data_IF_101445310706
#
_entry.id   IF_101445310706
#
_cell.length_a   1.000
_cell.length_b   1.000
_cell.length_c   1.000
_cell.angle_alpha   90.00
_cell.angle_beta   90.00
_cell.angle_gamma   90.00
#
_symmetry.space_group_name_H-M   'P 1'
#
loop_
_entity.id
_entity.type
_entity.pdbx_description
1 polymer ?
#
# COMPACT_ATOMS: atom_id res chain seq x y z
N UNK A 1 -14.07 16.03 27.06
CA UNK A 1 -15.38 15.95 27.03
C UNK A 1 -15.89 14.85 26.19
N UNK A 2 -17.07 14.64 25.85
CA UNK A 2 -17.45 13.65 24.35
C UNK A 2 -18.90 14.63 24.33
N UNK A 3 -19.18 14.05 22.75
CA UNK A 3 -20.28 14.12 22.29
C UNK A 3 -21.73 14.07 23.38
N UNK A 4 -21.77 13.16 24.15
CA UNK A 4 -23.13 13.15 24.68
C UNK A 4 -22.88 14.10 25.89
N UNK A 5 -21.82 14.79 26.48
CA UNK A 5 -21.77 15.85 27.26
C UNK A 5 -22.18 16.89 26.24
N UNK A 6 -21.74 17.26 25.66
CA UNK A 6 -22.61 18.40 24.28
C UNK A 6 -23.54 18.36 24.37
N UNK A 7 -24.39 17.37 23.64
CA UNK A 7 -26.33 17.43 23.85
C UNK A 7 -26.52 17.40 25.37
N UNK A 8 -26.19 17.63 26.25
CA UNK A 8 -26.40 17.16 27.62
C UNK A 8 -25.82 18.87 28.31
N UNK A 9 -25.70 20.33 27.52
CA UNK A 9 -24.95 21.27 28.46
C UNK A 9 -25.63 22.28 27.16
N UNK A 10 -25.98 23.00 28.46
CA UNK A 10 -26.35 24.30 28.10
C UNK A 10 -25.36 25.57 27.52
N UNK A 11 -26.17 25.75 26.19
CA UNK A 11 -24.99 26.64 25.50
C UNK A 11 -25.69 28.37 26.21
N UNK A 12 -25.00 29.16 25.48
CA UNK A 12 -25.24 30.34 25.91
C UNK A 12 -26.45 31.64 25.97
N UNK A 13 -27.34 30.52 25.27
CA UNK A 13 -28.82 31.08 25.29
C UNK A 13 -29.79 29.87 26.14
N UNK A 14 -29.27 29.25 27.06
CA UNK A 14 -29.61 28.60 27.89
C UNK A 14 -30.76 27.17 27.23
N UNK A 15 -29.77 26.58 25.89
CA UNK A 15 -30.67 25.96 25.23
C UNK A 15 -29.69 24.99 24.81
N UNK A 16 -30.28 23.46 25.18
CA UNK A 16 -29.52 21.73 24.73
C UNK A 16 -29.10 21.56 23.31
N UNK A 17 -28.27 20.87 22.90
CA UNK A 17 -28.58 20.43 21.24
C UNK A 17 -29.77 19.25 21.06
N UNK A 18 -30.23 18.93 20.20
CA UNK A 18 -31.01 18.30 20.74
C UNK A 18 -30.66 16.99 19.13
N UNK A 19 -30.91 15.38 19.19
CA UNK A 19 -30.86 14.48 18.49
C UNK A 19 -31.58 14.73 17.25
N UNK A 20 -31.41 14.63 15.79
CA UNK A 20 -31.99 14.38 14.94
C UNK A 20 -32.96 12.59 15.23
N UNK A 21 -34.03 12.98 15.18
CA UNK A 21 -34.81 11.32 16.07
C UNK A 21 -34.72 10.45 14.93
N UNK A 22 -34.67 10.58 13.50
CA UNK A 22 -34.20 9.16 12.34
C UNK A 22 -32.98 8.73 12.92
N UNK A 23 -32.19 9.65 13.56
CA UNK A 23 -30.42 9.36 13.47
C UNK A 23 -30.49 8.66 15.10
N UNK A 24 -31.07 8.42 15.64
CA UNK A 24 -30.51 8.26 17.06
C UNK A 24 -29.88 6.90 17.20
N UNK A 25 -30.46 5.94 16.46
CA UNK A 25 -29.88 4.97 16.78
C UNK A 25 -28.32 4.47 16.01
N UNK A 26 -27.90 5.53 15.31
CA UNK A 26 -26.65 6.10 14.52
C UNK A 26 -26.05 6.46 15.60
N UNK A 27 -26.27 7.70 15.95
CA UNK A 27 -25.80 8.87 17.20
C UNK A 27 -25.40 7.81 17.98
N UNK A 28 -26.12 7.11 18.69
CA UNK A 28 -25.70 6.35 19.65
C UNK A 28 -24.20 5.63 19.73
N UNK A 29 -24.29 5.16 18.18
CA UNK A 29 -22.56 4.63 18.46
C UNK A 29 -21.27 5.94 19.16
N UNK A 30 -21.97 7.05 18.68
CA UNK A 30 -20.74 7.89 19.20
C UNK A 30 -21.08 9.17 20.29
N UNK A 31 -21.66 8.48 20.86
CA UNK A 31 -22.52 9.64 22.27
C UNK A 31 -20.42 9.92 22.88
N UNK A 32 -20.46 8.42 23.19
CA UNK A 32 -19.18 8.32 23.87
C UNK A 32 -18.01 8.84 23.54
N UNK A 33 -17.75 9.04 22.22
CA UNK A 33 -16.75 9.44 21.44
C UNK A 33 -15.71 10.98 22.09
N UNK A 34 -14.66 10.70 22.43
CA UNK A 34 -13.84 12.28 22.96
C UNK A 34 -13.97 13.37 22.18
N UNK A 35 -14.61 14.45 22.55
CA UNK A 35 -13.82 16.08 22.08
C UNK A 35 -12.92 16.32 22.83
N UNK A 36 -11.83 17.20 22.00
CA UNK A 36 -11.05 17.77 22.32
C UNK A 36 -11.65 19.62 22.86
N UNK A 37 -11.14 19.95 23.90
CA UNK A 37 -11.29 20.79 24.67
C UNK A 37 -11.76 22.19 23.93
N UNK A 38 -11.12 22.68 23.16
CA UNK A 38 -11.31 23.39 21.98
C UNK A 38 -12.72 23.46 21.36
N UNK A 39 -12.69 22.20 20.64
CA UNK A 39 -13.61 21.68 19.80
C UNK A 39 -14.66 21.58 20.36
N UNK A 40 -14.87 20.91 21.60
CA UNK A 40 -16.08 21.30 22.69
C UNK A 40 -16.78 22.38 23.40
N UNK A 41 -15.40 23.12 22.85
CA UNK A 41 -16.01 24.83 23.15
C UNK A 41 -16.80 25.35 22.27
N UNK A 42 -16.45 25.30 20.90
CA UNK A 42 -16.77 25.94 19.75
C UNK A 42 -18.12 25.52 19.94
N UNK A 43 -17.78 24.03 19.89
CA UNK A 43 -19.69 23.53 19.25
C UNK A 43 -20.73 23.64 20.12
N UNK A 44 -20.05 23.71 21.52
CA UNK A 44 -21.22 23.99 22.75
C UNK A 44 -22.32 25.49 21.95
N UNK A 45 -21.64 26.08 21.44
CA UNK A 45 -22.48 27.27 20.94
C UNK A 45 -23.16 27.39 19.99
N UNK A 46 -22.19 26.97 19.24
CA UNK A 46 -22.41 26.77 17.68
C UNK A 46 -23.76 25.53 17.22
N UNK A 47 -24.07 24.45 18.02
CA UNK A 47 -24.64 23.86 17.59
C UNK A 47 -26.42 23.38 18.40
N UNK A 48 -26.98 23.33 17.80
CA UNK A 48 -28.41 23.49 17.83
C UNK A 48 -29.19 21.87 17.82
N UNK A 49 -28.51 21.18 16.57
CA UNK A 49 -28.90 19.93 16.22
C UNK A 49 -27.55 18.90 16.18
N UNK A 50 -27.77 17.44 16.36
CA UNK A 50 -26.97 16.85 16.66
C UNK A 50 -27.50 15.50 15.11
N UNK A 51 -26.83 15.32 14.09
CA UNK A 51 -27.14 14.00 12.76
C UNK A 51 -25.98 13.43 12.44
N UNK A 52 -26.45 12.31 11.75
CA UNK A 52 -25.52 11.90 10.83
C UNK A 52 -25.46 11.94 9.19
N UNK A 53 -24.85 11.66 8.44
CA UNK A 53 -24.86 11.54 6.93
C UNK A 53 -25.11 10.39 6.29
N UNK A 54 -25.46 10.61 5.16
CA UNK A 54 -25.74 9.24 4.64
C UNK A 54 -24.76 8.62 4.56
N UNK A 55 -24.04 8.93 4.25
CA UNK A 55 -22.72 7.64 4.06
C UNK A 55 -22.50 6.73 5.51
N UNK A 56 -22.28 7.71 6.57
CA UNK A 56 -22.38 6.78 7.60
C UNK A 56 -23.15 6.03 8.19
N UNK A 57 -24.94 6.12 7.36
CA UNK A 57 -25.66 5.11 7.69
C UNK A 57 -25.35 4.11 7.17
N UNK A 58 -25.05 4.35 5.58
CA UNK A 58 -24.45 3.14 4.43
C UNK A 58 -23.29 2.25 5.19
N UNK A 59 -22.19 3.10 5.38
CA UNK A 59 -21.16 2.41 6.55
C UNK A 59 -21.18 1.56 7.36
N UNK A 60 -22.06 1.68 8.26
CA UNK A 60 -22.80 1.31 8.99
C UNK A 60 -23.83 0.12 9.11
N UNK A 61 -24.90 0.15 7.79
CA UNK A 61 -25.61 -0.90 7.51
C UNK A 61 -24.78 -2.03 6.67
N UNK A 62 -24.28 -1.25 5.65
CA UNK A 62 -23.26 -2.67 5.20
C UNK A 62 -22.50 -3.35 5.89
N UNK A 63 -21.75 -2.52 6.74
CA UNK A 63 -20.96 -3.61 7.67
C UNK A 63 -21.60 -4.14 8.36
N UNK A 64 -22.54 -4.02 8.39
CA UNK A 64 -23.25 -4.94 9.89
C UNK A 64 -22.68 -4.82 11.29
N UNK A 65 -22.18 -3.05 11.65
CA UNK A 65 -21.95 -2.69 12.81
C UNK A 65 -22.49 -3.20 14.15
N UNK A 66 -21.89 -3.94 15.19
CA UNK A 66 -22.28 -4.15 16.52
C UNK A 66 -22.60 -2.99 17.09
N UNK A 67 -24.38 -3.00 17.77
CA UNK A 67 -24.79 -2.09 18.53
C UNK A 67 -23.61 -0.82 19.28
N UNK A 68 -23.74 0.35 19.29
CA UNK A 68 -22.74 1.23 20.07
C UNK A 68 -21.43 1.19 19.41
N UNK A 69 -21.05 0.57 18.53
CA UNK A 69 -19.89 0.61 18.26
C UNK A 69 -19.60 1.11 16.87
N UNK A 70 -18.47 2.05 16.33
CA UNK A 70 -18.41 2.17 14.66
C UNK A 70 -17.12 1.54 14.05
N UNK A 71 -17.03 1.28 12.65
CA UNK A 71 -16.06 0.19 12.12
C UNK A 71 -15.01 0.66 12.21
N UNK A 72 -14.08 -0.41 12.24
CA UNK A 72 -12.36 -0.46 11.83
C UNK A 72 -12.45 0.55 10.40
N UNK A 73 -11.23 1.74 10.49
CA UNK A 73 -10.58 1.58 9.29
C UNK A 73 -11.84 3.21 8.81
N UNK A 74 -12.27 3.79 9.71
CA UNK A 74 -12.83 4.84 9.58
C UNK A 74 -12.69 5.41 10.87
N UNK A 75 -12.53 7.14 10.12
CA UNK A 75 -12.55 8.30 11.03
C UNK A 75 -13.75 8.87 11.19
N UNK A 76 -14.08 8.71 12.36
CA UNK A 76 -15.52 10.12 12.73
C UNK A 76 -15.01 11.52 12.54
N UNK A 77 -15.79 12.01 11.61
CA UNK A 77 -15.66 13.45 11.68
C UNK A 77 -16.84 14.29 11.67
N UNK A 78 -16.67 15.53 12.10
CA UNK A 78 -17.41 16.50 12.32
C UNK A 78 -17.35 17.73 11.88
N UNK A 79 -18.82 17.92 11.11
CA UNK A 79 -19.13 19.39 10.43
C UNK A 79 -20.42 20.04 11.00
N UNK A 80 -19.74 21.31 11.39
CA UNK A 80 -20.99 22.06 11.85
C UNK A 80 -21.72 22.82 10.01
N UNK A 81 -22.38 22.32 10.00
CA UNK A 81 -23.51 23.28 8.58
C UNK A 81 -24.48 24.61 9.36
N UNK A 82 -24.94 24.56 8.01
CA UNK A 82 -26.25 25.98 8.46
C UNK A 82 -27.27 25.88 9.33
N UNK A 83 -27.86 26.75 9.59
CA UNK A 83 -28.95 26.62 11.28
C UNK A 83 -28.45 25.78 12.52
N UNK A 84 -27.03 25.45 12.58
CA UNK A 84 -26.84 24.68 13.71
C UNK A 84 -26.90 23.33 13.87
N UNK A 85 -26.86 22.88 12.29
CA UNK A 85 -26.71 21.27 12.35
C UNK A 85 -24.72 20.87 12.54
N UNK A 86 -24.55 20.09 13.61
CA UNK A 86 -23.52 19.12 13.86
C UNK A 86 -23.96 17.77 13.08
N UNK A 87 -23.41 17.58 11.54
CA UNK A 87 -23.30 16.15 10.79
C UNK A 87 -21.86 15.68 11.11
N UNK A 88 -22.23 14.05 11.35
CA UNK A 88 -21.58 13.28 11.86
C UNK A 88 -20.82 12.58 10.98
N UNK A 89 -20.06 12.02 10.34
CA UNK A 89 -19.87 11.55 9.02
C UNK A 89 -18.68 9.96 9.55
N UNK A 90 -18.75 8.95 9.24
CA UNK A 90 -17.72 7.83 8.34
C UNK A 90 -16.68 7.76 7.38
N UNK A 91 -15.78 8.63 7.55
CA UNK A 91 -14.67 8.97 6.54
C UNK A 91 -13.78 8.03 6.53
N UNK A 92 -13.64 7.15 5.16
CA UNK A 92 -12.42 6.28 5.33
C UNK A 92 -10.97 6.84 5.45
N UNK A 93 -10.03 6.22 6.57
CA UNK A 93 -9.10 6.16 6.84
C UNK A 93 -8.62 5.00 7.92
N UNK A 94 -7.65 4.06 7.23
CA UNK A 94 -6.96 2.74 7.53
C UNK A 94 -6.12 2.90 8.63
N UNK A 95 -5.95 4.26 8.94
CA UNK A 95 -5.00 4.84 9.91
C UNK A 95 -5.84 3.95 11.47
N UNK A 96 -7.19 4.18 11.72
CA UNK A 96 -8.38 4.17 12.76
C UNK A 96 -8.83 2.74 12.86
N UNK A 97 -8.62 1.99 13.86
CA UNK A 97 -9.51 1.46 14.43
C UNK A 97 -11.06 1.38 14.72
N UNK A 98 -11.70 0.38 15.38
CA UNK A 98 -13.02 0.35 15.97
C UNK A 98 -13.29 1.93 16.96
N UNK A 99 -14.29 2.24 16.80
CA UNK A 99 -14.77 3.08 17.57
C UNK A 99 -13.97 4.76 17.18
N UNK A 100 -13.19 4.83 16.17
CA UNK A 100 -12.87 6.29 16.11
C UNK A 100 -11.37 5.99 16.53
N UNK A 101 -10.74 4.89 17.10
CA UNK A 101 -9.38 5.19 18.07
C UNK A 101 -8.60 5.07 16.46
N UNK A 102 -7.54 5.54 16.88
CA UNK A 102 -6.16 5.52 15.93
C UNK A 102 -5.37 3.98 16.23
N UNK A 103 -4.81 3.71 15.20
CA UNK A 103 -4.36 2.04 15.25
C UNK A 103 -3.13 2.41 16.43
N UNK A 104 -2.37 1.55 16.77
CA UNK A 104 -1.30 1.97 18.41
C UNK A 104 -0.12 2.16 17.40
N UNK A 105 0.18 2.59 16.18
CA UNK A 105 1.91 2.88 15.59
C UNK A 105 0.91 3.56 14.48
N UNK A 106 2.23 4.93 13.87
CA UNK A 106 1.65 5.30 12.75
C UNK A 106 1.94 4.94 11.73
N UNK A 107 2.79 3.88 11.76
CA UNK A 107 2.79 2.64 10.42
C UNK A 107 2.25 2.13 10.15
N UNK A 108 1.89 1.63 9.29
CA UNK A 108 0.13 0.10 8.70
C UNK A 108 1.16 -0.52 8.33
N UNK A 109 0.52 -1.93 8.63
CA UNK A 109 1.43 -2.95 7.68
C UNK A 109 0.06 -3.54 6.73
N UNK A 110 0.88 -4.34 5.61
CA UNK A 110 0.17 -5.01 4.72
C UNK A 110 0.85 -6.74 4.22
N UNK A 111 -0.52 -7.32 4.17
CA UNK A 111 -0.28 -8.55 3.50
C UNK A 111 0.64 -8.44 2.06
N UNK A 112 1.10 -8.55 1.66
CA UNK A 112 1.38 -9.02 -0.30
C UNK A 112 1.09 -10.77 0.03
N UNK A 113 -0.17 -10.92 -0.12
CA UNK A 113 -0.57 -12.73 -0.58
C UNK A 113 -1.99 -12.88 -0.68
N UNK A 114 -2.43 -13.97 -1.46
CA UNK A 114 -3.82 -14.40 -2.17
C UNK A 114 -4.09 -15.68 -1.13
N UNK A 115 -3.42 -15.88 -0.51
CA UNK A 115 -3.43 -17.17 0.47
C UNK A 115 -4.17 -16.69 2.00
N UNK A 116 -5.72 -17.55 1.94
CA UNK A 116 -7.03 -16.66 2.78
C UNK A 116 -6.48 -17.87 4.23
N UNK A 117 -5.67 -18.87 3.62
CA UNK A 117 -5.20 -19.62 5.53
C UNK A 117 -4.16 -18.50 5.92
N UNK A 118 -2.64 -18.09 5.44
CA UNK A 118 -2.18 -17.14 6.12
C UNK A 118 -2.65 -15.79 6.62
N UNK A 119 -3.69 -15.10 5.34
CA UNK A 119 -4.13 -14.09 6.05
C UNK A 119 -5.08 -13.92 7.57
N UNK A 120 -5.80 -15.16 7.64
CA UNK A 120 -6.87 -15.25 8.72
C UNK A 120 -5.76 -15.19 10.20
N UNK A 121 -4.30 -15.62 10.02
CA UNK A 121 -3.23 -15.20 10.95
C UNK A 121 -2.83 -13.88 11.53
N UNK A 122 -3.14 -12.61 9.98
CA UNK A 122 -2.62 -11.57 10.80
C UNK A 122 -3.38 -10.63 10.34
N UNK A 123 -4.96 -11.13 10.52
CA UNK A 123 -6.35 -10.18 9.91
C UNK A 123 -6.19 -8.99 10.67
N UNK A 124 -6.15 -9.37 11.83
CA UNK A 124 -6.03 -8.59 13.14
C UNK A 124 -5.04 -7.40 13.49
N UNK A 125 -4.04 -7.64 12.57
CA UNK A 125 -2.68 -6.47 13.04
C UNK A 125 -2.86 -5.63 11.46
N UNK A 126 -3.02 -6.18 10.31
CA UNK A 126 -3.30 -5.90 9.13
C UNK A 126 -4.01 -4.47 8.83
N UNK A 127 -3.60 -3.26 8.17
CA UNK A 127 -4.60 -2.64 7.71
C UNK A 127 -4.77 -2.36 5.66
N UNK A 128 -4.15 -3.55 5.24
CA UNK A 128 -4.07 -3.49 3.84
C UNK A 128 -3.69 -4.63 3.21
N UNK A 129 -4.07 -5.46 2.27
CA UNK A 129 -3.89 -6.08 1.60
C UNK A 129 -3.44 -6.21 0.24
N UNK A 130 -1.99 -6.46 -0.41
CA UNK A 130 -1.99 -6.67 -1.76
C UNK A 130 -1.90 -7.69 -2.59
N UNK A 131 -2.57 -7.77 -3.37
CA UNK A 131 -2.49 -8.79 -4.08
C UNK A 131 -2.11 -8.71 -6.08
N UNK A 132 -1.79 -9.53 -7.06
CA UNK A 132 -1.21 -9.17 -8.41
C UNK A 132 -1.35 -10.54 -8.49
N UNK A 133 -1.50 -10.82 -10.29
CA UNK A 133 -1.88 -12.08 -10.61
C UNK A 133 -0.73 -13.05 -11.04
N UNK A 134 0.42 -12.87 -10.27
CA UNK A 134 1.68 -13.75 -9.80
C UNK A 134 0.79 -14.14 -8.56
N UNK A 135 1.37 -13.46 -7.61
CA UNK A 135 0.38 -14.19 -6.20
C UNK A 135 -0.54 -15.13 -6.18
N UNK A 136 -2.04 -14.92 -7.29
CA UNK A 136 -3.23 -15.26 -6.97
C UNK A 136 -2.64 -16.56 -8.33
N UNK A 137 -2.16 -16.76 -9.29
CA UNK A 137 -2.10 -17.47 -9.84
C UNK A 137 -1.18 -18.22 -9.44
N UNK A 138 0.00 -17.95 -9.10
CA UNK A 138 0.89 -18.90 -9.46
C UNK A 138 1.54 -19.36 -7.84
N UNK A 139 1.30 -18.53 -6.70
CA UNK A 139 2.03 -18.70 -5.42
C UNK A 139 0.80 -18.96 -4.96
N UNK A 140 -1.29 -19.26 -5.17
CA UNK A 140 -1.89 -19.68 -4.33
C UNK A 140 -2.64 -20.83 -5.35
N UNK A 141 -3.21 -20.34 -6.52
CA UNK A 141 -4.71 -21.39 -7.12
C UNK A 141 -3.78 -22.48 -7.73
N UNK A 142 -2.56 -21.99 -8.38
CA UNK A 142 -2.13 -23.08 -8.90
C UNK A 142 -0.91 -24.30 -8.14
N UNK A 143 -1.03 -23.37 -6.82
CA UNK A 143 0.39 -24.46 -5.83
C UNK A 143 -0.60 -25.02 -4.97
N UNK A 144 -0.51 -26.23 -5.16
CA UNK A 144 -1.43 -27.09 -3.90
C UNK A 144 -0.55 -27.52 -3.10
N UNK A 145 0.67 -26.95 -2.47
CA UNK A 145 0.85 -26.73 -0.69
C UNK A 145 -0.09 -25.33 -0.87
N UNK A 146 -0.29 -24.43 -1.34
CA UNK A 146 -0.88 -23.29 -0.53
C UNK A 146 -2.32 -23.44 -0.76
N UNK A 147 -3.18 -24.16 -1.59
CA UNK A 147 -4.38 -24.58 -2.04
C UNK A 147 -5.18 -25.69 -1.82
N UNK A 148 -5.20 -25.92 -0.31
CA UNK A 148 -5.44 -27.32 0.54
C UNK A 148 -6.47 -27.89 -0.74
N UNK A 149 -6.01 -28.88 -0.75
CA UNK A 149 -7.34 -29.88 -1.27
C UNK A 149 -8.00 -29.21 -2.75
N UNK A 150 -7.17 -28.14 -3.08
CA UNK A 150 -7.83 -27.40 -4.41
C UNK A 150 -8.67 -26.32 -4.14
N UNK A 151 -9.08 -25.96 -2.59
CA UNK A 151 -10.85 -25.31 -2.64
C UNK A 151 -10.64 -24.32 -3.30
N UNK A 152 -10.08 -23.71 -3.88
CA UNK A 152 -10.51 -22.24 -4.82
C UNK A 152 -9.89 -22.95 -6.10
N UNK A 153 -10.94 -22.46 -7.30
CA UNK A 153 -10.73 -22.37 -8.44
C UNK A 153 -10.56 -20.90 -9.10
N UNK A 154 -11.00 -20.64 -8.48
CA UNK A 154 -11.10 -18.93 -9.51
C UNK A 154 -10.62 -18.02 -8.99
N UNK A 155 -10.15 -16.96 -9.42
CA UNK A 155 -9.66 -15.23 -8.38
C UNK A 155 -10.86 -14.57 -7.83
N UNK A 156 -12.14 -14.92 -8.03
CA UNK A 156 -12.95 -14.21 -7.77
C UNK A 156 -13.34 -15.40 -6.30
N UNK A 157 -13.05 -16.14 -6.17
CA UNK A 157 -13.50 -17.27 -4.85
C UNK A 157 -12.58 -16.69 -3.93
N UNK A 158 -11.38 -16.27 -4.62
CA UNK A 158 -10.22 -16.05 -3.62
C UNK A 158 -10.44 -14.64 -3.33
N UNK A 159 -11.16 -13.50 -3.95
CA UNK A 159 -10.83 -12.12 -3.12
C UNK A 159 -12.15 -12.50 -2.63
N UNK A 160 -13.24 -12.71 -2.64
CA UNK A 160 -14.73 -13.06 -2.24
C UNK A 160 -13.69 -13.32 -0.66
N UNK A 161 -13.16 -14.24 -0.60
CA UNK A 161 -13.08 -14.76 0.69
C UNK A 161 -11.38 -13.88 1.67
N UNK A 162 -10.87 -13.20 0.83
CA UNK A 162 -9.70 -12.25 1.12
C UNK A 162 -10.96 -11.38 2.25
N UNK A 163 -11.81 -11.05 1.28
CA UNK A 163 -12.94 -10.09 1.58
C UNK A 163 -13.64 -10.58 2.77
N UNK A 164 -14.06 -11.65 3.07
CA UNK A 164 -14.90 -12.17 4.10
C UNK A 164 -14.01 -12.27 5.01
N UNK A 165 -12.68 -12.74 5.25
CA UNK A 165 -11.52 -12.73 6.19
C UNK A 165 -11.17 -11.24 6.92
N UNK A 166 -11.25 -10.08 6.06
CA UNK A 166 -10.34 -9.11 6.43
C UNK A 166 -11.86 -8.64 6.33
N UNK A 167 -11.83 -7.60 7.65
CA UNK A 167 -13.24 -7.01 8.04
C UNK A 167 -13.71 -5.48 7.19
N UNK A 168 -13.87 -4.54 7.97
CA UNK A 168 -13.68 -3.05 7.24
C UNK A 168 -12.72 -1.91 7.51
N UNK A 169 -11.66 -2.74 8.41
CA UNK A 169 -10.78 -1.91 9.00
C UNK A 169 -9.08 -2.02 7.79
N UNK A 170 -9.87 -2.90 6.53
CA UNK A 170 -8.43 -3.38 5.61
C UNK A 170 -8.88 -2.85 4.42
N UNK A 171 -7.86 -2.20 3.63
CA UNK A 171 -8.01 -1.75 2.17
C UNK A 171 -7.27 -3.00 1.42
N UNK A 172 -8.01 -3.48 0.36
CA UNK A 172 -7.97 -4.73 -0.64
C UNK A 172 -6.99 -4.46 -1.52
N UNK A 173 -5.97 -4.17 -2.17
CA UNK A 173 -5.56 -3.78 -3.54
C UNK A 173 -5.69 -4.94 -4.62
N UNK A 174 -6.30 -4.69 -5.47
CA UNK A 174 -6.18 -5.81 -7.26
C UNK A 174 -5.48 -5.17 -7.91
N UNK A 175 -5.00 -5.89 -8.36
CA UNK A 175 -4.01 -5.98 -10.29
C UNK A 175 -5.22 -5.81 -10.44
N UNK A 176 -5.23 -5.24 -12.01
CA UNK A 176 -5.81 -5.65 -13.23
C UNK A 176 -5.40 -6.90 -13.98
N UNK A 177 -5.75 -7.89 -14.34
CA UNK A 177 -5.06 -9.20 -15.55
C UNK A 177 -4.62 -8.26 -16.85
N UNK A 178 -4.65 -7.82 -17.50
CA UNK A 178 -4.34 -6.98 -18.83
C UNK A 178 -4.72 -5.84 -18.52
N UNK A 179 -3.68 -4.95 -18.13
CA UNK A 179 -3.66 -3.39 -18.02
C UNK A 179 -2.90 -3.02 -19.67
N UNK A 180 -3.00 -3.58 -20.47
CA UNK A 180 -2.61 -3.30 -21.87
C UNK A 180 -3.59 -3.50 -23.06
N UNK A 181 -5.21 -3.82 -22.64
CA UNK A 181 -6.20 -4.13 -22.89
C UNK A 181 -6.81 -2.09 -23.58
N UNK A 182 -6.32 -2.55 -25.28
CA UNK A 182 -7.10 -1.72 -25.76
C UNK A 182 -9.18 -1.56 -25.38
N UNK A 183 -9.84 -2.21 -24.72
CA UNK A 183 -11.05 -2.71 -24.40
C UNK A 183 -11.16 -1.93 -22.72
N UNK A 184 -11.78 -0.74 -22.84
CA UNK A 184 -11.98 0.22 -21.75
C UNK A 184 -12.93 0.02 -21.05
N UNK A 185 -13.72 -0.95 -21.86
CA UNK A 185 -15.27 -1.48 -21.01
C UNK A 185 -14.74 -3.09 -20.68
N UNK A 186 -14.30 -3.61 -20.79
CA UNK A 186 -13.06 -4.95 -20.33
C UNK A 186 -12.27 -4.50 -18.96
N UNK A 187 -11.96 -3.33 -19.04
CA UNK A 187 -10.59 -2.70 -17.61
C UNK A 187 -11.96 -2.94 -16.38
N UNK A 188 -12.69 -1.85 -17.00
CA UNK A 188 -13.67 -1.09 -16.09
C UNK A 188 -14.61 -2.69 -15.23
N UNK A 189 -14.90 -3.31 -16.37
CA UNK A 189 -16.18 -4.47 -15.81
C UNK A 189 -15.36 -5.35 -15.00
N UNK A 190 -14.09 -5.74 -15.45
CA UNK A 190 -13.20 -5.99 -13.91
C UNK A 190 -13.37 -5.39 -12.50
N UNK A 191 -12.86 -3.74 -12.73
CA UNK A 191 -12.62 -3.42 -11.53
C UNK A 191 -14.12 -3.14 -10.57
N UNK A 192 -15.10 -2.81 -11.84
CA UNK A 192 -16.76 -2.99 -11.01
C UNK A 192 -16.77 -4.53 -10.43
N UNK A 193 -16.71 -5.41 -10.64
CA UNK A 193 -16.76 -6.78 -10.35
C UNK A 193 -15.93 -7.20 -9.28
N UNK A 194 -14.82 -6.47 -9.06
CA UNK A 194 -14.29 -6.36 -7.59
C UNK A 194 -14.79 -5.76 -6.55
N UNK A 195 -15.21 -4.11 -7.25
CA UNK A 195 -16.07 -3.29 -6.51
C UNK A 195 -17.12 -4.07 -5.69
N UNK A 196 -18.13 -5.01 -6.50
CA UNK A 196 -19.37 -6.11 -6.07
C UNK A 196 -18.83 -6.87 -4.89
N UNK A 197 -17.39 -7.27 -5.22
CA UNK A 197 -17.05 -8.57 -3.73
C UNK A 197 -16.63 -8.19 -2.57
N UNK A 198 -15.76 -6.50 -3.16
CA UNK A 198 -15.22 -6.20 -1.58
C UNK A 198 -15.50 -4.96 -1.21
N UNK A 199 -16.52 -4.24 -1.58
CA UNK A 199 -17.18 -3.02 -1.61
C UNK A 199 -16.54 -1.71 -2.50
N UNK A 200 -17.18 -0.81 -2.05
CA UNK A 200 -16.75 0.88 -2.69
C UNK A 200 -15.51 1.19 -1.45
N UNK A 201 -15.95 0.67 -0.61
CA UNK A 201 -15.18 0.69 0.95
C UNK A 201 -14.00 0.22 0.79
N UNK A 202 -13.11 -0.65 0.41
CA UNK A 202 -12.26 -1.77 0.39
C UNK A 202 -11.41 -1.65 -0.74
N UNK A 203 -12.10 -1.69 -1.65
CA UNK A 203 -11.36 -1.95 -3.05
C UNK A 203 -10.55 -0.78 -3.26
N UNK A 204 -9.72 -1.24 -4.02
CA UNK A 204 -8.12 -0.31 -4.52
C UNK A 204 -8.04 -1.23 -5.63
N UNK A 205 -8.15 -0.69 -6.94
CA UNK A 205 -7.35 -0.87 -8.48
C UNK A 205 -6.37 -0.97 -8.51
N UNK A 206 -5.30 -1.87 -8.09
CA UNK A 206 -3.95 -1.74 -8.82
C UNK A 206 -3.45 -1.36 -10.00
N UNK A 207 -2.79 -0.60 -10.34
CA UNK A 207 -2.70 -0.38 -12.12
C UNK A 207 -0.57 0.08 -11.96
N UNK A 208 -0.39 -0.56 -12.81
CA UNK A 208 1.42 -0.67 -12.87
C UNK A 208 1.90 0.60 -14.32
N UNK A 209 3.08 1.13 -13.78
CA UNK A 209 3.42 1.50 -15.03
C UNK A 209 4.07 0.76 -16.10
N UNK A 210 3.44 1.46 -16.91
CA UNK A 210 3.36 0.23 -18.39
C UNK A 210 4.46 0.42 -18.99
N UNK A 211 5.67 1.39 -18.98
CA UNK A 211 6.79 1.79 -19.95
C UNK A 211 6.38 2.05 -21.39
N UNK A 212 7.46 1.40 -21.95
CA UNK A 212 7.15 0.76 -23.77
C UNK A 212 6.26 0.18 -23.60
N UNK A 213 5.57 -1.14 -22.72
CA UNK A 213 4.72 -2.58 -23.45
C UNK A 213 3.11 -1.53 -23.69
N UNK A 214 2.55 -2.59 -24.84
CA UNK A 214 1.30 -2.30 -24.76
C UNK A 214 0.51 -3.80 -25.65
N UNK A 215 -0.28 -3.49 -25.99
CA UNK A 215 -1.46 -4.66 -26.43
C UNK A 215 -0.83 -5.09 -28.10
N UNK A 216 0.07 -4.12 -28.38
CA UNK A 216 0.59 -4.90 -30.07
C UNK A 216 2.21 -5.67 -29.36
N UNK A 217 2.75 -5.55 -28.52
CA UNK A 217 4.08 -5.96 -27.92
C UNK A 217 4.28 -7.01 -26.72
N UNK A 218 3.07 -6.95 -25.81
CA UNK A 218 3.17 -7.58 -24.51
C UNK A 218 3.34 -8.95 -24.92
N UNK A 219 2.82 -9.51 -25.68
CA UNK A 219 2.91 -11.20 -25.82
C UNK A 219 4.95 -11.15 -26.52
N UNK A 220 5.25 -10.31 -26.76
CA UNK A 220 7.09 -10.88 -26.39
C UNK A 220 8.02 -10.59 -25.10
N UNK A 221 6.95 -10.93 -24.07
CA UNK A 221 7.11 -11.13 -22.52
C UNK A 221 6.63 -12.46 -22.06
N UNK A 222 5.69 -12.82 -22.86
CA UNK A 222 5.26 -14.64 -22.88
C UNK A 222 5.51 -15.81 -23.54
N UNK A 223 6.01 -15.03 -24.79
CA UNK A 223 6.28 -15.99 -25.78
C UNK A 223 7.77 -16.09 -26.04
N UNK A 224 8.46 -17.07 -26.64
CA UNK A 224 9.63 -17.60 -27.24
C UNK A 224 10.73 -17.39 -25.82
N UNK A 225 11.69 -16.26 -26.68
CA UNK A 225 12.72 -16.16 -25.43
C UNK A 225 12.69 -15.43 -24.37
N UNK A 226 11.27 -14.85 -24.63
CA UNK A 226 10.88 -13.77 -23.31
C UNK A 226 11.58 -12.61 -23.26
N UNK A 227 12.22 -11.94 -24.25
CA UNK A 227 12.88 -11.07 -24.42
C UNK A 227 12.31 -9.70 -24.89
N UNK A 228 12.26 -8.71 -24.70
CA UNK A 228 11.94 -7.54 -24.99
C UNK A 228 12.39 -6.83 -26.10
N UNK A 229 11.84 -6.86 -27.00
CA UNK A 229 13.24 -6.20 -28.39
C UNK A 229 13.29 -4.51 -27.88
N UNK A 230 12.75 -3.89 -27.62
CA UNK A 230 13.23 -2.49 -27.39
C UNK A 230 13.68 -2.08 -25.72
N UNK A 231 14.54 -1.04 -25.79
CA UNK A 231 15.01 -0.93 -24.69
C UNK A 231 13.82 -0.32 -24.05
N UNK A 232 13.84 0.00 -22.32
CA UNK A 232 13.04 -0.02 -21.21
C UNK A 232 12.71 1.59 -21.63
N UNK A 233 13.40 3.03 -22.16
CA UNK A 233 13.33 3.62 -22.31
C UNK A 233 12.57 4.03 -23.36
N UNK A 234 12.33 3.30 -24.93
CA UNK A 234 12.13 3.68 -25.98
C UNK A 234 10.74 3.43 -26.19
N UNK A 235 9.99 3.71 -27.18
CA UNK A 235 8.39 3.56 -27.27
C UNK A 235 7.79 4.58 -27.22
N UNK A 236 7.03 5.14 -27.56
CA UNK A 236 5.64 5.92 -27.67
C UNK A 236 5.34 6.63 -26.45
N UNK A 237 5.39 7.89 -26.53
CA UNK A 237 4.63 9.10 -25.49
C UNK A 237 3.77 8.36 -25.09
N UNK A 238 2.81 7.82 -25.77
CA UNK A 238 1.07 6.90 -25.01
C UNK A 238 1.63 5.88 -24.82
N UNK A 239 2.60 5.07 -25.17
CA UNK A 239 2.86 3.46 -24.49
C UNK A 239 3.45 4.15 -22.65
N UNK A 240 4.05 5.14 -23.03
CA UNK A 240 4.44 5.28 -21.62
C UNK A 240 3.48 5.63 -20.37
N UNK A 241 2.92 6.45 -20.84
CA UNK A 241 1.86 7.00 -20.21
C UNK A 241 0.18 6.28 -20.10
N UNK A 242 0.09 5.80 -20.76
CA UNK A 242 -0.82 3.92 -20.47
C UNK A 242 -1.51 3.79 -18.88
N UNK A 243 -0.35 3.68 -18.43
CA UNK A 243 -1.03 3.41 -16.92
C UNK A 243 -1.27 4.53 -15.85
N UNK A 244 -0.73 5.64 -16.37
CA UNK A 244 -1.17 7.11 -15.99
C UNK A 244 -2.38 7.44 -16.64
N UNK A 245 -2.71 6.95 -17.38
CA UNK A 245 -4.21 6.98 -18.39
C UNK A 245 -5.33 6.34 -17.50
N UNK A 246 -4.64 4.98 -17.51
CA UNK A 246 -6.19 4.21 -16.86
C UNK A 246 -6.06 4.33 -15.55
N UNK A 247 -5.20 4.70 -14.61
CA UNK A 247 -5.08 5.24 -12.98
C UNK A 247 -6.40 6.77 -13.19
N UNK A 248 -6.17 7.61 -14.20
CA UNK A 248 -7.21 8.47 -14.13
C UNK A 248 -7.99 8.72 -14.41
N UNK A 249 -8.80 7.63 -15.30
CA UNK A 249 -10.15 7.03 -15.89
C UNK A 249 -10.68 6.05 -14.82
N UNK A 250 -9.77 5.34 -13.84
CA UNK A 250 -10.58 4.59 -13.30
C UNK A 250 -10.84 5.59 -11.78
N UNK A 251 -9.76 6.43 -11.34
CA UNK A 251 -10.64 7.33 -10.24
C UNK A 251 -11.34 8.07 -11.14
N UNK A 252 -11.46 8.30 -12.41
CA UNK A 252 -13.05 9.05 -12.36
C UNK A 252 -14.24 8.63 -12.22
N UNK A 253 -14.04 7.11 -12.83
CA UNK A 253 -14.63 6.64 -12.08
C UNK A 253 -14.94 5.66 -10.75
N UNK A 254 -14.38 6.85 -9.62
CA UNK A 254 -14.93 6.36 -8.45
C UNK A 254 -14.14 5.55 -7.81
N UNK A 255 -12.87 4.36 -8.62
CA UNK A 255 -12.23 3.90 -7.77
C UNK A 255 -10.77 4.71 -7.35
N UNK A 256 -10.39 4.33 -6.12
CA UNK A 256 -9.06 4.69 -5.39
C UNK A 256 -8.43 3.73 -5.71
N UNK A 257 -6.75 4.00 -6.70
CA UNK A 257 -6.13 3.69 -6.77
C UNK A 257 -4.27 3.60 -6.17
N UNK A 258 -4.52 2.44 -6.94
CA UNK A 258 -2.85 1.18 -6.20
C UNK A 258 -2.19 2.09 -7.57
N UNK A 259 -1.03 2.90 -7.43
CA UNK A 259 0.02 2.81 -8.41
C UNK A 259 1.26 2.49 -8.57
N UNK A 260 1.67 1.22 -9.07
CA UNK A 260 2.54 0.24 -9.07
C UNK A 260 3.67 -0.12 -9.75
N UNK A 261 4.50 -0.82 -10.02
CA UNK A 261 5.84 -1.05 -10.32
C UNK A 261 6.60 0.32 -10.75
N UNK A 262 6.62 0.81 -9.51
CA UNK A 262 7.65 1.90 -9.36
C UNK A 262 9.01 2.05 -8.78
N UNK A 263 9.83 2.08 -9.32
CA UNK A 263 11.40 1.97 -9.27
C UNK A 263 12.62 3.45 -8.87
N UNK A 264 12.04 3.81 -9.84
CA UNK A 264 12.77 5.15 -9.72
C UNK A 264 12.24 6.48 -9.35
N UNK A 265 12.96 6.83 -8.51
CA UNK A 265 12.33 8.22 -7.73
C UNK A 265 11.82 9.69 -8.55
N UNK A 266 12.51 9.37 -9.68
CA UNK A 266 11.27 10.53 -11.11
C UNK A 266 10.10 10.17 -11.06
N UNK A 267 9.17 8.46 -11.18
CA UNK A 267 8.31 8.45 -11.17
C UNK A 267 7.14 8.79 -10.38
N UNK A 268 7.70 9.13 -8.74
CA UNK A 268 6.69 9.77 -8.03
C UNK A 268 6.41 10.92 -8.22
N UNK A 269 6.76 12.16 -8.21
CA UNK A 269 6.27 12.72 -8.78
C UNK A 269 5.26 12.73 -9.91
N UNK A 270 5.79 12.23 -10.92
CA UNK A 270 4.52 11.97 -11.73
C UNK A 270 3.22 11.38 -11.90
N UNK A 271 3.81 10.17 -10.78
CA UNK A 271 2.69 9.30 -10.15
C UNK A 271 1.61 9.84 -9.77
N UNK A 272 2.03 11.03 -8.70
CA UNK A 272 1.17 11.68 -7.57
C UNK A 272 0.31 12.52 -8.56
N UNK A 273 0.30 12.87 -9.63
CA UNK A 273 -0.80 13.74 -10.68
C UNK A 273 -2.32 12.67 -11.66
N UNK A 274 -1.74 11.82 -11.03
CA UNK A 274 -3.24 10.59 -11.39
C UNK A 274 -3.51 10.50 -10.07
N UNK A 275 -3.59 11.10 -9.17
CA UNK A 275 -3.90 11.17 -7.54
C UNK A 275 -4.40 10.22 -7.00
N UNK A 276 -3.33 9.00 -7.21
CA UNK A 276 -3.54 7.79 -6.19
C UNK A 276 -4.00 7.77 -5.07
N UNK A 277 -4.34 6.62 -4.53
CA UNK A 277 -4.79 6.63 -2.87
C UNK A 277 -3.37 5.79 -2.51
N UNK A 278 -2.92 5.07 -3.20
CA UNK A 278 -1.42 4.16 -2.84
C UNK A 278 -0.16 4.31 -4.48
N UNK A 279 0.90 5.00 -4.03
CA UNK A 279 1.98 4.88 -4.25
C UNK A 279 3.04 3.56 -3.69
N UNK A 280 3.63 3.14 -4.60
CA UNK A 280 4.63 2.06 -4.60
C UNK A 280 6.28 2.03 -4.54
N UNK A 281 6.87 1.56 -3.57
CA UNK A 281 8.51 1.69 -4.03
C UNK A 281 8.73 0.66 -3.66
N UNK A 282 9.59 -0.26 -4.89
CA UNK A 282 9.81 -1.46 -5.04
C UNK A 282 11.30 -1.36 -4.60
N UNK A 283 12.00 -2.04 -3.37
CA UNK A 283 13.06 -1.99 -2.85
C UNK A 283 14.29 -3.20 -3.51
N UNK A 284 13.45 -4.43 -2.95
CA UNK A 284 14.43 -5.48 -3.73
C UNK A 284 15.22 -5.47 -4.97
N UNK A 285 14.64 -5.63 -6.17
CA UNK A 285 14.74 -5.39 -6.98
C UNK A 285 16.01 -4.53 -7.55
N UNK A 286 15.70 -3.30 -7.50
CA UNK A 286 16.48 -2.29 -7.26
C UNK A 286 17.55 -2.05 -6.67
N UNK A 287 17.59 -2.43 -5.16
CA UNK A 287 18.46 -2.92 -4.14
C UNK A 287 20.02 -3.70 -4.86
N UNK A 288 19.12 -5.28 -5.35
CA UNK A 288 20.12 -6.09 -5.54
C UNK A 288 20.67 -5.96 -7.14
N UNK A 289 20.02 -5.16 -7.90
CA UNK A 289 20.62 -4.80 -9.54
C UNK A 289 21.88 -4.06 -9.05
N UNK A 290 21.70 -2.74 -8.32
CA UNK A 290 22.93 -1.81 -7.75
C UNK A 290 23.95 -2.89 -6.93
N UNK A 291 23.76 -3.88 -5.91
CA UNK A 291 25.22 -4.83 -5.58
C UNK A 291 25.48 -5.73 -5.96
N UNK A 292 24.31 -5.84 -7.62
CA UNK A 292 25.33 -7.17 -8.85
C UNK A 292 26.24 -5.95 -9.83
N UNK A 293 25.67 -4.68 -10.42
CA UNK A 293 26.55 -3.94 -10.53
C UNK A 293 27.92 -3.21 -10.17
N UNK A 294 27.99 -2.98 -8.96
CA UNK A 294 28.81 -2.78 -7.88
C UNK A 294 29.92 -3.63 -7.76
N UNK A 295 29.76 -5.19 -7.67
CA UNK A 295 30.23 -6.42 -7.32
C UNK A 295 30.90 -6.30 -9.08
N UNK A 296 30.34 -6.72 -10.08
CA UNK A 296 31.05 -6.60 -11.41
C UNK A 296 32.18 -5.43 -11.90
N UNK A 297 31.59 -4.10 -11.44
CA UNK A 297 32.73 -2.85 -11.35
C UNK A 297 33.87 -2.86 -10.60
N UNK A 298 33.91 -3.82 -9.25
CA UNK A 298 34.53 -3.97 -8.54
C UNK A 298 35.44 -5.29 -8.99
N UNK A 299 35.71 -6.14 -9.34
CA UNK A 299 35.57 -7.55 -10.00
C UNK A 299 37.02 -6.58 -11.35
N UNK A 300 36.04 -5.83 -12.29
CA UNK A 300 36.87 -5.37 -13.01
C UNK A 300 38.20 -4.27 -12.85
N UNK A 301 37.79 -3.44 -11.71
CA UNK A 301 38.65 -2.87 -11.15
C UNK A 301 39.98 -3.28 -10.40
N UNK A 302 39.53 -4.65 -10.24
CA UNK A 302 40.71 -5.20 -9.40
C UNK A 302 41.43 -6.47 -10.41
N UNK A 303 40.94 -6.76 -11.57
CA UNK A 303 41.74 -7.63 -12.30
C UNK A 303 41.89 -7.08 -13.91
N UNK A 304 41.25 -5.95 -13.77
CA UNK A 304 41.35 -5.38 -15.52
C UNK A 304 40.87 -6.29 -16.48
N UNK A 305 40.44 -7.57 -16.01
CA UNK A 305 39.42 -8.61 -17.16
C UNK A 305 38.53 -7.98 -17.12
N UNK A 306 38.37 -7.64 -18.98
CA UNK A 306 36.92 -7.57 -19.66
C UNK A 306 36.32 -8.25 -19.33
N UNK A 307 35.58 -9.57 -19.28
CA UNK A 307 35.29 -10.84 -18.59
C UNK A 307 33.87 -10.04 -17.57
N UNK A 308 34.52 -9.33 -17.05
CA UNK A 308 33.54 -8.62 -15.72
C UNK A 308 32.66 -7.89 -16.25
N UNK A 309 33.23 -6.93 -17.40
CA UNK A 309 32.15 -6.05 -18.07
C UNK A 309 31.23 -6.85 -19.04
N UNK A 310 31.43 -7.85 -19.89
CA UNK A 310 31.07 -8.85 -20.57
C UNK A 310 29.68 -9.34 -19.92
N UNK A 311 30.48 -9.97 -18.50
CA UNK A 311 29.13 -10.44 -17.77
C UNK A 311 28.35 -9.29 -17.36
N UNK A 312 28.45 -8.15 -16.89
CA UNK A 312 27.89 -7.17 -16.49
C UNK A 312 26.77 -6.33 -18.01
N UNK A 313 27.24 -6.63 -18.98
CA UNK A 313 26.41 -6.45 -20.23
C UNK A 313 25.25 -7.66 -20.84
N UNK A 314 25.72 -8.62 -20.11
CA UNK A 314 24.76 -9.96 -20.26
C UNK A 314 24.01 -9.14 -18.91
N UNK A 315 24.30 -9.28 -17.88
CA UNK A 315 23.21 -8.85 -17.05
C UNK A 315 22.41 -8.45 -16.91
N UNK A 316 22.69 -6.76 -17.92
CA UNK A 316 21.99 -5.63 -18.51
C UNK A 316 20.74 -6.09 -19.06
N UNK A 317 21.03 -7.06 -20.22
CA UNK A 317 20.36 -7.46 -21.13
C UNK A 317 19.03 -8.43 -20.28
N UNK A 318 19.47 -9.40 -19.12
CA UNK A 318 19.01 -9.99 -18.51
C UNK A 318 18.04 -9.41 -17.42
N UNK A 319 18.42 -8.36 -17.21
CA UNK A 319 17.26 -7.62 -16.09
C UNK A 319 16.96 -5.99 -16.95
N UNK A 320 16.81 -6.28 -18.38
CA UNK A 320 16.15 -5.23 -19.22
C UNK A 320 16.37 -3.87 -18.82
N UNK A 321 17.90 -3.61 -18.52
CA UNK A 321 18.58 -2.44 -18.97
C UNK A 321 18.69 -2.00 -19.98
N UNK A 322 18.89 -3.09 -21.02
CA UNK A 322 19.22 -3.08 -22.38
C UNK A 322 18.64 -4.15 -23.07
N UNK A 323 18.18 -3.77 -24.52
CA UNK A 323 17.30 -4.91 -25.51
C UNK A 323 18.34 -5.83 -25.66
N UNK A 324 17.98 -6.98 -26.37
CA UNK A 324 18.62 -8.00 -26.56
C UNK A 324 19.62 -7.60 -27.68
N UNK A 325 19.88 -6.42 -28.50
CA UNK A 325 20.53 -5.82 -29.64
C UNK A 325 21.28 -5.32 -29.16
N UNK A 326 21.45 -4.72 -27.54
CA UNK A 326 22.09 -4.08 -26.48
C UNK A 326 23.90 -5.14 -26.43
N UNK A 327 23.68 -6.08 -27.07
CA UNK A 327 24.86 -7.29 -26.87
C UNK A 327 25.72 -6.55 -28.28
N UNK A 328 25.86 -5.48 -28.92
CA UNK A 328 26.57 -4.80 -29.38
C UNK A 328 27.48 -3.94 -28.97
N UNK A 329 26.97 -3.15 -27.70
CA UNK A 329 27.02 -1.90 -26.85
C UNK A 329 28.32 -2.50 -26.82
N UNK A 330 29.94 -1.52 -26.65
CA UNK A 330 30.92 -1.46 -26.05
C UNK A 330 31.20 -1.42 -24.87
N UNK A 331 32.16 -2.46 -24.48
CA UNK A 331 32.88 -2.70 -22.81
C UNK A 331 32.79 -0.87 -22.00
N UNK A 332 33.44 -0.07 -23.23
CA UNK A 332 33.60 1.10 -21.74
C UNK A 332 32.08 1.68 -21.82
N UNK A 333 30.96 1.64 -22.86
CA UNK A 333 29.95 1.89 -22.93
C UNK A 333 29.10 1.65 -21.29
N UNK A 334 29.51 0.75 -21.51
CA UNK A 334 28.99 -0.35 -20.37
C UNK A 334 29.24 -0.34 -18.86
N UNK A 335 30.48 -0.24 -19.18
CA UNK A 335 31.33 0.46 -17.72
C UNK A 335 30.69 2.04 -17.23
N UNK A 336 30.68 2.94 -18.30
CA UNK A 336 29.87 4.37 -18.16
C UNK A 336 28.47 4.44 -17.75
N UNK A 337 27.55 3.25 -18.45
CA UNK A 337 26.04 2.82 -17.75
C UNK A 337 26.15 2.46 -16.15
N UNK A 338 26.73 1.76 -15.92
CA UNK A 338 27.05 1.12 -14.66
C UNK A 338 27.42 2.22 -13.98
N UNK A 339 28.91 2.66 -14.44
CA UNK A 339 29.02 3.71 -12.82
C UNK A 339 28.02 4.88 -12.92
N UNK A 340 27.28 5.05 -14.12
CA UNK A 340 26.25 6.23 -14.03
C UNK A 340 25.20 5.91 -13.09
N UNK A 341 24.19 4.55 -12.97
CA UNK A 341 23.64 4.02 -12.79
C UNK A 341 23.67 4.22 -10.79
N UNK A 342 24.71 3.68 -10.43
CA UNK A 342 25.59 3.31 -8.94
C UNK A 342 25.41 4.94 -8.41
N UNK A 343 26.01 6.12 -9.27
CA UNK A 343 26.46 7.64 -9.35
C UNK A 343 24.81 7.93 -8.59
N UNK A 344 24.21 8.04 -9.74
CA UNK A 344 22.43 8.58 -9.41
C UNK A 344 21.51 8.05 -8.23
N UNK A 345 21.75 6.47 -7.68
CA UNK A 345 21.48 5.65 -6.83
C UNK A 345 22.52 6.08 -5.54
N UNK A 346 23.16 7.29 -5.43
CA UNK A 346 23.74 7.27 -4.58
C UNK A 346 24.48 6.10 -3.64
N UNK A 347 25.35 5.69 -4.37
CA UNK A 347 25.49 3.85 -3.38
C UNK A 347 26.66 3.83 -2.65
N UNK A 348 27.24 4.80 -2.67
CA UNK A 348 28.56 4.90 -2.26
C UNK A 348 28.21 6.27 -0.80
N UNK A 349 26.61 6.07 -0.31
CA UNK A 349 26.78 7.51 0.69
C UNK A 349 25.37 6.89 1.06
N UNK A 350 24.89 7.87 2.55
CA UNK A 350 24.02 7.30 3.30
C UNK A 350 22.65 7.10 2.65
N UNK A 351 22.39 8.00 1.54
CA UNK A 351 21.48 8.51 0.93
C UNK A 351 20.56 6.82 -0.05
N UNK A 352 21.98 6.41 -0.65
CA UNK A 352 21.49 4.67 -1.48
C UNK A 352 22.28 3.41 -1.06
N UNK A 353 23.40 3.51 0.10
CA UNK A 353 24.15 2.79 0.44
C UNK A 353 23.23 1.28 1.20
N UNK A 354 21.83 1.60 2.16
CA UNK A 354 21.30 0.92 2.28
C UNK A 354 19.40 0.63 1.37
N UNK A 355 19.81 0.99 0.23
CA UNK A 355 19.18 0.71 -1.17
C UNK A 355 17.21 1.44 -0.77
N UNK A 356 17.67 2.59 0.17
CA UNK A 356 15.86 3.17 0.14
C UNK A 356 16.21 4.47 -0.34
N UNK A 357 17.01 5.01 -1.36
CA UNK A 357 17.00 6.51 -1.70
C UNK A 357 15.80 6.55 -2.96
N UNK A 358 15.34 5.08 -2.88
CA UNK A 358 13.90 5.83 -4.04
C UNK A 358 12.74 5.94 -2.86
N UNK A 359 12.63 5.28 -1.45
CA UNK A 359 11.75 5.50 -0.96
C UNK A 359 11.74 6.88 0.09
N UNK A 360 13.39 7.32 0.35
CA UNK A 360 13.61 8.87 0.90
C UNK A 360 13.02 9.59 0.05
N UNK A 361 13.55 9.76 -1.54
CA UNK A 361 12.83 10.35 -2.57
C UNK A 361 11.55 10.88 -2.66
N UNK A 362 10.93 9.29 -2.32
CA UNK A 362 9.26 9.40 -2.28
C UNK A 362 8.64 10.08 -1.45
N UNK A 363 9.00 10.09 0.11
CA UNK A 363 8.64 10.34 1.08
C UNK A 363 9.22 12.00 0.91
N UNK A 364 10.02 13.12 0.59
CA UNK A 364 10.28 14.10 0.07
C UNK A 364 9.16 14.61 -0.77
N UNK A 365 8.81 14.01 -2.09
CA UNK A 365 7.73 14.25 -2.64
C UNK A 365 6.53 14.40 -1.88
N UNK A 366 5.92 13.43 -1.30
CA UNK A 366 4.82 12.85 -1.06
C UNK A 366 4.82 14.00 0.22
N UNK A 367 5.49 14.86 0.63
CA UNK A 367 5.30 15.80 1.73
C UNK A 367 4.77 17.23 1.66
N UNK A 368 5.30 17.32 0.59
CA UNK A 368 5.08 18.17 -0.22
C UNK A 368 4.17 18.22 -1.85
N UNK A 369 3.45 16.96 -2.01
CA UNK A 369 1.84 16.90 -2.21
C UNK A 369 0.93 17.39 -1.85
N UNK A 370 -0.21 18.03 -2.58
CA UNK A 370 -1.91 18.65 -2.19
C UNK A 370 -2.55 17.16 -1.50
N UNK A 371 -2.07 15.85 -1.71
CA UNK A 371 -2.77 14.56 -1.88
C UNK A 371 -2.72 14.57 -0.38
N UNK A 372 -3.67 14.40 0.12
CA UNK A 372 -4.22 14.57 1.91
C UNK A 372 -3.89 12.86 2.59
N UNK A 373 -4.55 11.82 1.71
CA UNK A 373 -4.60 10.70 1.75
C UNK A 373 -3.96 9.63 1.24
N UNK A 374 -3.29 9.95 -0.11
CA UNK A 374 -2.06 9.27 -0.45
C UNK A 374 -0.76 8.65 0.31
N UNK A 375 -0.82 7.57 0.50
CA UNK A 375 0.48 6.71 1.16
C UNK A 375 1.46 5.98 -0.08
N UNK A 376 2.68 5.98 0.67
CA UNK A 376 4.00 5.41 -0.34
C UNK A 376 3.39 3.65 1.16
N UNK A 377 3.34 2.76 -0.25
CA UNK A 377 3.55 1.24 0.21
C UNK A 377 4.97 0.90 -0.14
N UNK A 378 5.71 0.85 0.56
CA UNK A 378 7.27 0.06 0.51
C UNK A 378 7.15 -1.32 0.62
N UNK A 379 7.44 -2.08 -0.45
CA UNK A 379 6.97 -3.42 -0.98
C UNK A 379 8.30 -3.70 -1.57
N UNK A 380 8.59 -5.52 -1.83
CA UNK A 380 9.63 -6.04 -2.44
C UNK A 380 10.46 -6.13 -1.45
N UNK A 381 10.19 -6.46 -0.16
CA UNK A 381 11.19 -6.97 0.88
C UNK A 381 11.76 -7.93 0.88
N UNK A 382 13.02 -8.20 1.29
CA UNK A 382 13.68 -9.84 1.22
C UNK A 382 14.98 -9.70 2.48
N UNK A 383 15.38 -10.65 3.01
CA UNK A 383 16.44 -10.70 3.82
C UNK A 383 16.15 -9.70 4.93
N UNK A 384 17.49 -10.25 6.08
CA UNK A 384 16.60 -9.56 7.59
C UNK A 384 16.98 -8.47 7.67
N UNK A 385 17.74 -7.67 6.40
CA UNK A 385 18.23 -6.45 6.48
C UNK A 385 17.14 -4.83 6.19
N UNK A 386 16.39 -5.32 5.41
CA UNK A 386 15.48 -4.44 4.59
C UNK A 386 14.43 -3.82 5.50
N UNK A 387 13.67 -5.02 6.67
CA UNK A 387 13.08 -4.13 7.63
C UNK A 387 13.74 -2.83 8.84
N UNK A 388 14.96 -3.77 9.45
CA UNK A 388 15.72 -3.06 10.34
C UNK A 388 16.19 -1.45 9.27
N UNK A 389 16.21 -1.30 8.38
CA UNK A 389 17.21 -0.07 7.41
C UNK A 389 15.45 0.78 7.38
N UNK A 390 14.34 0.14 6.58
CA UNK A 390 13.18 1.25 6.64
C UNK A 390 13.01 1.56 8.27
N UNK A 391 12.81 1.02 9.00
CA UNK A 391 12.53 1.01 10.03
C UNK A 391 13.09 2.24 10.98
N UNK A 392 14.70 2.32 10.74
CA UNK A 392 16.21 3.33 11.22
C UNK A 392 15.42 4.27 9.96
N UNK A 393 14.99 4.43 8.69
CA UNK A 393 15.13 5.81 7.78
C UNK A 393 13.73 6.44 8.67
N UNK A 394 12.55 5.55 9.33
CA UNK A 394 11.29 6.33 9.94
C UNK A 394 11.14 6.75 11.30
N UNK A 395 12.31 6.50 11.77
CA UNK A 395 13.20 7.40 12.96
C UNK A 395 13.93 8.21 12.54
N UNK A 396 14.44 8.71 11.77
CA UNK A 396 15.04 9.78 11.09
C UNK A 396 14.76 11.23 11.38
N UNK A 397 15.34 12.13 11.91
CA UNK A 397 14.88 13.41 12.18
C UNK A 397 13.55 14.10 10.44
N UNK A 398 14.65 13.47 9.61
CA UNK A 398 14.30 13.69 8.52
C UNK A 398 12.71 13.50 7.90
N UNK A 399 12.07 12.20 8.61
CA UNK A 399 11.17 11.28 8.10
C UNK A 399 9.96 11.04 9.14
N UNK A 400 10.49 11.51 10.36
CA UNK A 400 9.46 10.74 11.70
C UNK A 400 7.86 11.56 11.48
N UNK A 401 7.91 12.64 10.70
CA UNK A 401 6.48 13.12 10.57
C UNK A 401 5.74 12.37 9.55
N UNK A 402 6.60 11.93 8.47
CA UNK A 402 5.75 11.07 7.59
C UNK A 402 5.28 9.64 7.83
N UNK A 403 6.09 9.15 9.10
CA UNK A 403 5.29 8.02 9.23
C UNK A 403 4.12 7.33 8.68
N UNK A 404 3.32 8.26 9.06
CA UNK A 404 1.96 8.31 9.38
C UNK A 404 1.40 7.97 7.64
N UNK A 405 1.95 8.20 6.79
CA UNK A 405 1.68 8.15 5.08
C UNK A 405 2.30 6.94 5.32
N UNK A 406 2.89 5.76 5.66
CA UNK A 406 3.60 4.69 5.10
C UNK A 406 3.03 3.54 5.51
N UNK A 407 2.42 2.61 4.41
CA UNK A 407 2.35 1.73 4.57
C UNK A 407 3.33 -0.06 4.57
N UNK A 408 3.74 -0.75 4.93
CA UNK A 408 4.69 -1.86 5.02
C UNK A 408 4.07 -3.06 4.48
N UNK A 409 4.37 -3.35 3.12
CA UNK A 409 3.93 -4.56 2.06
C UNK A 409 4.88 -5.58 2.16
N UNK A 410 4.67 -7.19 3.14
CA UNK A 410 5.24 -8.30 2.58
C UNK A 410 4.41 -9.47 2.67
N UNK A 411 4.79 -10.85 2.53
CA UNK A 411 3.97 -11.77 2.45
C UNK A 411 4.00 -12.09 3.98
N UNK A 412 2.86 -12.37 5.20
CA UNK A 412 2.05 -12.95 5.97
C UNK A 412 3.85 -13.04 6.50
N UNK A 413 4.37 -14.40 6.19
CA UNK A 413 5.59 -15.20 6.84
C UNK A 413 7.22 -14.09 6.60
N UNK A 414 7.26 -13.27 6.21
CA UNK A 414 8.35 -12.37 5.80
C UNK A 414 7.73 -11.84 7.30
N UNK A 415 6.57 -10.87 7.70
CA UNK A 415 6.53 -10.61 8.81
C UNK A 415 6.61 -10.84 10.15
N UNK A 416 5.88 -12.43 10.15
CA UNK A 416 6.19 -13.53 11.12
C UNK A 416 7.55 -13.09 11.70
N UNK A 417 8.49 -12.76 11.06
CA UNK A 417 10.29 -13.31 11.59
C UNK A 417 10.36 -12.10 12.34
N UNK A 418 9.42 -10.70 12.20
CA UNK A 418 9.50 -9.89 13.85
C UNK A 418 9.16 -10.22 14.75
N UNK A 419 8.24 -11.65 14.57
CA UNK A 419 7.61 -12.05 16.31
C UNK A 419 8.94 -12.40 17.15
N UNK A 420 10.11 -13.52 16.44
CA UNK A 420 10.82 -14.42 16.53
C UNK A 420 12.50 -13.93 17.03
N UNK A 421 13.23 -14.10 17.98
CA UNK A 421 14.81 -14.62 17.66
C UNK A 421 15.09 -15.59 18.90
N UNK A 422 16.04 -15.66 18.60
CA UNK A 422 17.00 -16.53 20.07
C UNK A 422 16.76 -16.46 21.21
N UNK A 423 16.68 -15.33 22.08
CA UNK A 423 16.34 -14.84 23.05
C UNK A 423 14.34 -14.76 23.34
N UNK A 424 14.38 -14.88 22.46
CA UNK A 424 12.14 -15.43 22.86
C UNK A 424 12.20 -16.89 23.58
N UNK A 425 12.76 -17.52 22.65
CA UNK A 425 12.96 -18.75 22.88
C UNK A 425 13.71 -18.93 24.59
N UNK A 426 14.88 -18.69 24.13
CA UNK A 426 15.90 -18.92 25.71
C UNK A 426 15.17 -18.39 26.97
N UNK A 427 14.31 -17.40 26.61
CA UNK A 427 13.73 -16.78 27.77
C UNK A 427 12.40 -17.54 28.03
N UNK A 428 11.38 -18.33 27.23
CA UNK A 428 10.51 -19.15 27.55
C UNK A 428 10.82 -20.20 28.14
N UNK A 429 12.28 -20.85 27.38
CA UNK A 429 12.78 -22.02 28.03
C UNK A 429 12.85 -21.55 29.76
N UNK A 430 13.53 -20.69 30.05
CA UNK A 430 13.38 -20.11 31.67
C UNK A 430 12.54 -20.11 32.52
N UNK A 431 11.41 -19.42 31.62
CA UNK A 431 10.18 -19.32 32.61
C UNK A 431 9.23 -20.35 32.92
N UNK A 432 9.37 -21.11 31.86
CA UNK A 432 8.63 -22.80 31.98
C UNK A 432 9.49 -23.73 33.05
N UNK A 433 10.50 -23.74 32.82
CA UNK A 433 11.29 -24.32 34.21
C UNK A 433 11.45 -23.77 35.42
N UNK A 434 11.22 -22.22 35.83
CA UNK A 434 11.19 -21.35 36.80
C UNK A 434 9.81 -21.97 37.67
N UNK A 435 8.69 -21.78 36.78
CA UNK A 435 7.03 -22.40 36.58
C UNK A 435 7.02 -23.90 37.14
N UNK A 436 7.26 -24.73 36.06
CA UNK A 436 7.60 -26.09 36.96
C UNK A 436 7.64 -26.54 38.26
N UNK A 437 8.51 -25.19 38.84
CA UNK A 437 9.50 -25.36 40.36
C UNK A 437 8.36 -24.50 41.17
N UNK A 438 7.07 -24.12 40.68
CA UNK A 438 5.96 -24.04 41.74
C UNK A 438 4.86 -25.47 41.88
N UNK A 439 4.95 -26.31 41.33
CA UNK A 439 4.21 -27.27 41.58
C UNK A 439 4.65 -27.93 42.98
#
# INVERSE_FOLDING_TARGET
MSLKTLVKSYNEKNSVASLIEKDKKYIDRILDAPLATDEYNFLKDAVKYVGVTKNFREVIDYFKVPAKETPAGFKVQYSVEEEGLLSVDLVRDISYDKNGIKRPTKVLFSADSANPYEVDSVKNIIANLTCNPGIIYDLFINNPKANIDHKFNTRDEVMQELGNILGPGCDISVELNNPFSDNINELLEEAERFREMLSKYRVVIKVPHTGPVNAENVHELLEGDKKFKRAYDAGLTKDKFRGHNLALLLHEHGFRINFTLMFEPYQTALALQARPYFINAFIRHRGGASRSIKKYLDQFASSNDNKALEELRTFFIEKDFLPPSGISMTLPEVKKMADRILKYRNWDNHEGSDELDSVRHSLRVLRNSNLEDTRLIICSMEGEDNYPAIDKLLAEPEFNDMAHRVVITSEPEYLAKFTTTPQVISYQRRFMNAAKGQK
#
